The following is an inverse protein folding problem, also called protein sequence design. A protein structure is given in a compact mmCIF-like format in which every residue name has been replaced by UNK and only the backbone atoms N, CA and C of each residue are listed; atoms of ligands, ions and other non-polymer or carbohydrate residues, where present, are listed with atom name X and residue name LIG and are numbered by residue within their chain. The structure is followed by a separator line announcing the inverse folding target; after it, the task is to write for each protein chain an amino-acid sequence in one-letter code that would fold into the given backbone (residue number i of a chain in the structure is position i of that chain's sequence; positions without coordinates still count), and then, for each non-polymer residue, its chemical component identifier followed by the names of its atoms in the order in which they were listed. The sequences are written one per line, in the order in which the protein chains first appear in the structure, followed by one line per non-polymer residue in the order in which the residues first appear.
data_IF_713604355926
#
_entry.id   IF_713604355926
#
_cell.length_a   1.000
_cell.length_b   1.000
_cell.length_c   1.000
_cell.angle_alpha   90.00
_cell.angle_beta   90.00
_cell.angle_gamma   90.00
#
_symmetry.space_group_name_H-M   'P 1'
#
loop_
_entity.id
_entity.type
_entity.pdbx_description
1 polymer ?
#
# COMPACT_ATOMS: atom_id res chain seq x y z
N UNK A 1 27.50 -1.82 -19.38
CA UNK A 1 26.08 -0.90 -19.34
C UNK A 1 26.77 -0.73 -17.39
N UNK A 2 26.07 0.55 -17.47
CA UNK A 2 26.75 1.03 -15.48
C UNK A 2 25.20 0.60 -14.70
N UNK A 3 25.83 -0.52 -14.36
CA UNK A 3 24.40 -1.26 -13.02
C UNK A 3 23.73 -0.44 -12.47
N UNK A 4 22.53 -0.31 -12.10
CA UNK A 4 21.69 0.54 -11.43
C UNK A 4 22.20 0.60 -10.29
N UNK A 5 22.35 1.64 -9.41
CA UNK A 5 23.12 1.35 -8.78
C UNK A 5 21.65 0.55 -7.36
N UNK A 6 21.87 0.25 -6.45
CA UNK A 6 20.61 -0.81 -5.64
C UNK A 6 20.14 0.60 -4.69
N UNK A 7 20.92 1.73 -4.31
CA UNK A 7 19.99 3.31 -3.82
C UNK A 7 19.01 3.77 -5.26
N UNK A 8 19.05 4.04 -6.49
CA UNK A 8 18.38 4.09 -7.40
C UNK A 8 16.91 3.71 -7.56
N UNK A 9 17.49 1.98 -7.19
CA UNK A 9 16.45 1.12 -7.77
C UNK A 9 14.94 1.83 -6.21
N UNK A 10 15.99 1.86 -5.35
CA UNK A 10 15.30 2.15 -3.35
C UNK A 10 14.42 3.47 -4.02
N UNK A 11 15.11 4.81 -4.33
CA UNK A 11 14.49 5.94 -4.34
C UNK A 11 13.48 5.90 -5.69
N UNK A 12 13.45 5.39 -6.65
CA UNK A 12 12.08 4.93 -7.27
C UNK A 12 11.64 4.29 -6.99
N UNK A 13 11.51 3.12 -6.41
CA UNK A 13 10.19 2.51 -5.26
C UNK A 13 9.71 3.69 -4.18
N UNK A 14 10.53 4.56 -3.63
CA UNK A 14 9.60 5.54 -2.73
C UNK A 14 8.63 6.50 -4.07
N UNK A 15 9.00 7.04 -4.89
CA UNK A 15 8.74 7.56 -5.62
C UNK A 15 7.47 7.08 -6.32
N UNK A 16 7.76 5.68 -6.72
CA UNK A 16 6.27 5.10 -7.27
C UNK A 16 5.41 4.80 -5.86
N UNK A 17 5.90 4.73 -4.59
CA UNK A 17 4.58 4.84 -3.80
C UNK A 17 4.52 6.02 -3.45
N UNK A 18 4.60 6.83 -3.58
CA UNK A 18 4.53 8.42 -3.06
C UNK A 18 3.52 9.15 -4.08
N UNK A 19 3.70 8.83 -5.61
CA UNK A 19 2.61 9.02 -6.80
C UNK A 19 1.74 8.19 -6.64
N UNK A 20 1.23 6.99 -6.24
CA UNK A 20 0.19 5.84 -5.76
C UNK A 20 -0.81 6.60 -4.53
N UNK A 21 0.12 6.89 -3.86
CA UNK A 21 -0.35 7.67 -2.33
C UNK A 21 -1.03 9.03 -3.01
N UNK A 22 -0.40 9.80 -3.60
CA UNK A 22 -1.52 11.04 -4.20
C UNK A 22 -2.86 10.19 -5.25
N UNK A 23 -2.55 9.70 -6.14
CA UNK A 23 -3.83 9.17 -6.73
C UNK A 23 -4.89 7.99 -6.11
N UNK A 24 -4.27 7.54 -5.28
CA UNK A 24 -5.26 6.91 -4.05
C UNK A 24 -6.06 8.07 -3.45
N UNK A 25 -5.19 9.44 -3.16
CA UNK A 25 -5.61 10.47 -2.21
C UNK A 25 -7.18 10.89 -2.90
N UNK A 26 -6.72 11.52 -4.23
CA UNK A 26 -7.68 11.79 -5.22
C UNK A 26 -8.99 11.34 -5.66
N UNK A 27 -8.88 9.75 -5.95
CA UNK A 27 -9.63 8.66 -5.97
C UNK A 27 -10.26 8.84 -4.04
N UNK A 28 -9.67 8.66 -3.59
CA UNK A 28 -10.83 8.75 -2.19
C UNK A 28 -10.57 7.74 -1.76
N UNK A 29 -9.79 6.29 -2.26
CA UNK A 29 -9.95 5.16 -1.77
C UNK A 29 -9.27 4.86 -0.18
N UNK A 30 -8.99 6.16 0.68
CA UNK A 30 -8.55 6.39 1.74
C UNK A 30 -7.22 5.19 2.43
N UNK A 31 -6.26 4.50 0.97
CA UNK A 31 -4.99 3.47 0.99
C UNK A 31 -3.95 4.37 2.10
N UNK A 32 -3.85 4.10 3.45
CA UNK A 32 -2.49 4.25 3.47
C UNK A 32 -1.15 3.84 2.82
N UNK A 33 -0.03 5.12 3.20
CA UNK A 33 1.06 4.53 2.29
C UNK A 33 1.58 2.93 2.91
N UNK A 34 1.32 2.34 3.47
CA UNK A 34 1.83 0.99 3.92
C UNK A 34 0.80 0.03 3.81
N UNK A 35 -0.46 0.49 3.79
CA UNK A 35 -1.31 -0.48 2.99
C UNK A 35 -1.69 -0.77 1.54
N UNK A 36 -0.99 0.52 0.55
CA UNK A 36 -0.78 0.63 -0.59
C UNK A 36 0.29 -0.51 -0.64
N UNK A 37 1.59 -0.16 -0.14
CA UNK A 37 2.84 -1.06 -0.19
C UNK A 37 2.62 -2.60 -0.29
N UNK A 38 1.83 -2.73 0.90
CA UNK A 38 1.13 -4.86 0.41
C UNK A 38 0.38 -4.68 -0.34
N UNK A 39 -0.65 -4.10 -0.77
CA UNK A 39 -0.87 -4.05 -2.32
C UNK A 39 -0.35 -4.37 -3.40
N UNK A 40 0.78 -3.53 -3.49
CA UNK A 40 1.59 -4.00 -4.54
C UNK A 40 2.46 -5.24 -4.18
N UNK A 41 3.03 -5.41 -3.26
CA UNK A 41 3.49 -6.44 -2.59
C UNK A 41 2.58 -7.76 -3.58
N UNK A 42 1.60 -7.36 -3.12
CA UNK A 42 0.78 -8.83 -3.33
C UNK A 42 -0.11 -9.05 -4.55
N UNK A 43 0.32 -7.87 -5.67
CA UNK A 43 0.10 -7.61 -6.54
C UNK A 43 1.06 -8.21 -7.41
N UNK A 44 2.77 -8.10 -6.87
CA UNK A 44 3.93 -8.95 -7.48
C UNK A 44 3.76 -10.07 -7.21
N UNK A 45 2.91 -11.01 -6.21
CA UNK A 45 3.14 -12.32 -6.00
C UNK A 45 1.44 -12.63 -6.68
N UNK A 46 0.92 -12.22 -7.67
CA UNK A 46 0.29 -12.68 -8.42
C UNK A 46 -1.20 -12.68 -7.85
N UNK A 47 -1.77 -12.02 -7.15
CA UNK A 47 -3.20 -11.50 -6.33
C UNK A 47 -3.55 -10.58 -7.59
N UNK A 48 -4.50 -10.68 -8.46
CA UNK A 48 -5.46 -9.95 -8.88
C UNK A 48 -5.81 -8.84 -8.38
N UNK A 49 -5.51 -7.42 -8.98
CA UNK A 49 -6.00 -5.97 -8.23
C UNK A 49 -7.39 -6.02 -8.46
N UNK A 50 -8.35 -6.47 -8.93
CA UNK A 50 -9.67 -6.58 -8.74
C UNK A 50 -10.57 -7.31 -7.81
N UNK A 51 -9.95 -8.37 -7.74
CA UNK A 51 -10.06 -9.38 -6.18
C UNK A 51 -9.85 -8.98 -4.81
N UNK A 52 -8.57 -7.91 -5.08
CA UNK A 52 -8.02 -7.20 -3.67
C UNK A 52 -8.83 -6.75 -3.53
N UNK A 53 -9.23 -5.57 -4.08
CA UNK A 53 -10.59 -4.22 -4.15
C UNK A 53 -11.46 -5.03 -3.80
N UNK A 54 -12.04 -5.74 -4.13
CA UNK A 54 -13.06 -6.46 -2.98
C UNK A 54 -12.84 -7.00 -1.82
N UNK A 55 -12.11 -6.73 -1.85
CA UNK A 55 -11.70 -7.83 -0.51
C UNK A 55 -11.15 -6.08 0.59
N UNK A 56 -10.39 -6.12 0.13
CA UNK A 56 -10.35 -4.52 0.91
C UNK A 56 -11.71 -4.07 1.05
N UNK A 57 -12.54 -3.73 0.11
CA UNK A 57 -14.03 -3.08 0.10
C UNK A 57 -14.85 -3.73 1.23
N UNK A 58 -14.63 -5.44 1.75
CA UNK A 58 -15.49 -5.91 2.55
C UNK A 58 -15.05 -5.95 3.59
N UNK A 59 -13.55 -5.79 4.09
CA UNK A 59 -12.56 -5.63 5.21
C UNK A 59 -13.41 -4.55 5.88
N UNK A 60 -13.30 -3.58 4.83
CA UNK A 60 -13.43 -2.18 5.67
C UNK A 60 -15.30 -1.68 5.73
N UNK A 61 -15.71 -2.71 5.21
CA UNK A 61 -17.77 -2.62 5.75
C UNK A 61 -17.82 -3.10 7.14
N UNK A 62 -17.22 -4.55 7.30
CA UNK A 62 -17.16 -5.35 8.09
C UNK A 62 -16.54 -4.70 9.80
N UNK A 63 -15.12 -3.96 9.58
CA UNK A 63 -14.62 -3.39 10.71
C UNK A 63 -14.67 -1.98 10.97
N UNK A 64 -15.97 -1.67 11.94
CA UNK A 64 -15.81 -0.09 12.06
C UNK A 64 -14.75 0.52 12.67
N UNK A 65 -15.02 1.99 12.14
CA UNK A 65 -14.16 3.03 11.95
C UNK A 65 -12.96 3.27 13.17
N UNK A 66 -13.20 2.55 14.40
CA UNK A 66 -12.52 2.57 15.85
C UNK A 66 -11.51 1.31 15.85
N UNK A 67 -10.94 0.49 14.62
CA UNK A 67 -9.57 -0.16 15.00
C UNK A 67 -9.11 -0.14 13.81
N UNK A 68 -8.51 1.10 13.69
CA UNK A 68 -7.22 0.94 12.84
C UNK A 68 -5.76 0.85 14.12
N UNK A 69 -5.94 -0.49 13.72
CA UNK A 69 -4.88 -1.06 15.02
C UNK A 69 -3.50 -0.26 14.27
N UNK A 70 -3.08 0.78 15.33
CA UNK A 70 -2.01 1.47 15.43
C UNK A 70 -1.03 0.74 15.65
N UNK A 71 0.17 0.62 14.67
CA UNK A 71 1.00 -0.56 15.30
C UNK A 71 1.63 0.69 16.62
N UNK A 72 1.67 1.17 16.91
CA UNK A 72 2.42 2.47 18.21
C UNK A 72 2.37 1.38 19.44
N UNK A 73 2.08 -0.05 19.11
CA UNK A 73 2.03 -1.10 20.58
C UNK A 73 3.49 -1.56 20.73
N UNK A 74 4.34 -1.78 20.06
CA UNK A 74 5.75 -2.97 20.51
C UNK A 74 6.65 -1.82 20.12
N UNK A 75 6.91 -0.84 21.67
CA UNK A 75 7.72 -0.57 21.99
C UNK A 75 7.55 -0.72 23.65
N UNK A 76 8.13 -2.01 24.23
CA UNK A 76 8.73 -2.40 25.48
C UNK A 76 9.39 -3.61 25.36
#
# INVERSE_FOLDING_TARGET
MPNPNPEDKRQAAREVIDILHEISTLLNTNLDRTELSLCVSLIENGVPPEGLANVIKDLRKEAPPSKRVSSQAFAE
#
